data_IF_018837372570
#
_entry.id   IF_018837372570
#
_cell.length_a   1.000
_cell.length_b   1.000
_cell.length_c   1.000
_cell.angle_alpha   90.00
_cell.angle_beta   90.00
_cell.angle_gamma   90.00
#
_symmetry.space_group_name_H-M   'P 1'
#
loop_
_entity.id
_entity.type
_entity.pdbx_description
1 polymer ?
#
# COMPACT_ATOMS: atom_id res chain seq x y z
N UNK A 1 13.50 4.48 -14.69
CA UNK A 1 12.26 3.88 -14.34
C UNK A 1 11.94 2.23 -13.95
N UNK A 2 11.63 2.64 -12.58
CA UNK A 2 11.58 1.07 -12.09
C UNK A 2 10.32 0.36 -12.37
N UNK A 3 10.04 -0.78 -11.73
CA UNK A 3 9.22 -1.81 -12.39
C UNK A 3 8.75 -2.41 -11.47
N UNK A 4 7.19 -2.04 -10.90
CA UNK A 4 7.10 -3.08 -9.44
C UNK A 4 5.75 -3.96 -10.44
N UNK A 5 5.38 -4.74 -9.95
CA UNK A 5 4.82 -5.78 -9.77
C UNK A 5 3.46 -6.62 -9.02
N UNK A 6 2.45 -6.26 -9.14
CA UNK A 6 0.81 -6.54 -7.95
C UNK A 6 0.78 -7.60 -8.76
N UNK A 7 0.61 -8.51 -7.82
CA UNK A 7 -0.04 -9.92 -7.79
C UNK A 7 -1.76 -9.56 -7.39
N UNK A 8 -2.74 -10.77 -7.82
CA UNK A 8 -3.99 -11.14 -7.44
C UNK A 8 -3.78 -11.96 -6.33
N UNK A 9 -4.87 -11.85 -5.61
CA UNK A 9 -4.84 -12.48 -4.16
C UNK A 9 -5.21 -13.89 -4.26
N UNK A 10 -5.20 -14.60 -5.23
CA UNK A 10 -5.40 -15.73 -5.94
C UNK A 10 -4.44 -16.97 -5.70
N UNK A 11 -3.35 -15.86 -5.52
CA UNK A 11 -2.10 -17.32 -5.49
C UNK A 11 -1.93 -17.43 -3.94
N UNK A 12 -1.05 -18.59 -4.33
CA UNK A 12 -0.71 -19.21 -2.94
C UNK A 12 0.51 -18.81 -2.53
N UNK A 13 1.06 -18.99 -1.36
CA UNK A 13 2.17 -18.57 -0.95
C UNK A 13 3.42 -18.77 -1.72
N UNK A 14 3.42 -19.86 -2.02
CA UNK A 14 4.33 -20.59 -3.09
C UNK A 14 4.23 -19.77 -3.91
N UNK A 15 3.39 -20.04 -5.04
CA UNK A 15 3.45 -19.03 -5.90
C UNK A 15 3.59 -17.98 -5.89
N UNK A 16 3.40 -17.17 -5.05
CA UNK A 16 3.92 -15.60 -4.68
C UNK A 16 5.80 -15.72 -4.66
N UNK A 17 6.34 -16.74 -3.50
CA UNK A 17 7.36 -16.78 -3.53
C UNK A 17 7.95 -17.13 -5.21
N UNK A 18 7.75 -18.10 -5.97
CA UNK A 18 8.33 -18.27 -7.04
C UNK A 18 8.02 -17.47 -8.02
N UNK A 19 7.26 -16.81 -8.21
CA UNK A 19 7.04 -15.23 -9.09
C UNK A 19 8.33 -14.42 -8.73
N UNK A 20 7.81 -14.34 -7.14
CA UNK A 20 8.92 -12.78 -6.54
C UNK A 20 10.26 -13.09 -6.57
N UNK A 21 10.83 -14.65 -6.68
CA UNK A 21 11.90 -14.65 -7.35
C UNK A 21 12.22 -15.11 -9.10
N UNK A 22 11.58 -14.88 -9.68
CA UNK A 22 11.48 -15.12 -11.16
C UNK A 22 11.89 -13.17 -11.38
N UNK A 23 11.23 -12.08 -10.55
CA UNK A 23 10.78 -11.04 -10.85
C UNK A 23 11.93 -10.77 -10.01
N UNK A 24 12.74 -11.00 -9.26
CA UNK A 24 13.96 -10.60 -8.74
C UNK A 24 14.93 -10.87 -9.44
N UNK A 25 15.20 -11.65 -10.35
CA UNK A 25 15.90 -11.91 -11.64
C UNK A 25 15.86 -11.57 -12.51
N UNK A 26 14.76 -11.14 -12.56
CA UNK A 26 14.45 -9.81 -14.07
C UNK A 26 14.32 -8.17 -13.31
N UNK A 27 15.30 -8.11 -12.19
CA UNK A 27 15.13 -6.67 -11.66
C UNK A 27 14.04 -5.80 -11.72
N UNK A 28 13.28 -6.76 -10.91
CA UNK A 28 11.32 -5.74 -10.59
C UNK A 28 12.06 -5.15 -9.60
N UNK A 29 11.62 -4.43 -8.81
CA UNK A 29 11.69 -3.13 -7.73
C UNK A 29 11.29 -4.21 -6.64
N UNK A 30 10.07 -4.21 -6.79
CA UNK A 30 9.05 -4.76 -5.41
C UNK A 30 8.01 -5.19 -6.49
N UNK A 31 7.53 -6.08 -5.30
CA UNK A 31 6.19 -7.23 -5.56
C UNK A 31 5.51 -6.81 -4.71
N UNK A 32 4.21 -6.72 -5.07
CA UNK A 32 2.84 -6.25 -3.68
C UNK A 32 1.59 -6.96 -3.87
N UNK A 33 1.42 -8.03 -2.88
CA UNK A 33 0.30 -8.45 -2.99
C UNK A 33 -1.16 -7.88 -2.94
N UNK A 34 -1.61 -8.06 -3.62
CA UNK A 34 -2.84 -8.08 -3.47
C UNK A 34 -3.96 -8.02 -1.99
N UNK A 35 -4.97 -6.96 -1.06
CA UNK A 35 -5.39 -7.05 -0.07
C UNK A 35 -6.78 -7.60 -0.33
N UNK A 36 -7.70 -8.53 -0.30
CA UNK A 36 -8.63 -8.93 -0.08
C UNK A 36 -9.66 -9.38 0.53
N UNK A 37 -10.53 -9.07 1.30
CA UNK A 37 -11.40 -9.63 2.82
C UNK A 37 -11.68 -11.12 2.87
N UNK A 38 -11.62 -11.98 1.34
CA UNK A 38 -12.14 -13.13 0.97
C UNK A 38 -11.13 -13.68 0.65
N UNK A 39 -9.20 -13.69 0.74
CA UNK A 39 -8.59 -14.73 -0.24
C UNK A 39 -7.40 -14.56 0.72
N UNK A 40 -6.40 -14.92 0.39
CA UNK A 40 -4.91 -15.44 1.61
C UNK A 40 -4.55 -13.94 1.99
N UNK A 41 -4.16 -14.24 3.48
CA UNK A 41 -3.75 -12.78 3.92
C UNK A 41 -2.35 -12.35 3.55
N UNK A 42 -2.56 -10.94 3.20
CA UNK A 42 -1.86 -10.02 2.28
C UNK A 42 -0.21 -10.38 3.03
N UNK A 43 -0.04 -10.13 4.35
CA UNK A 43 1.17 -10.30 4.45
C UNK A 43 1.33 -11.79 4.90
N UNK A 44 0.83 -12.79 4.84
CA UNK A 44 1.34 -14.46 5.16
C UNK A 44 1.63 -15.09 4.26
N UNK A 45 1.28 -14.49 2.91
CA UNK A 45 1.29 -14.89 1.72
C UNK A 45 2.57 -14.19 1.16
N UNK A 46 3.28 -13.15 1.81
CA UNK A 46 4.46 -12.59 1.77
C UNK A 46 5.85 -13.38 2.47
N UNK A 47 5.31 -14.52 3.23
CA UNK A 47 6.59 -14.71 4.29
C UNK A 47 7.16 -15.39 3.46
N UNK A 48 7.04 -16.69 2.98
CA UNK A 48 7.91 -17.36 1.75
C UNK A 48 8.76 -16.22 0.99
N UNK A 49 8.28 -15.15 0.02
CA UNK A 49 9.01 -15.01 -0.68
C UNK A 49 9.89 -13.90 0.13
N UNK A 50 9.45 -13.35 1.32
CA UNK A 50 10.56 -12.63 1.83
C UNK A 50 11.93 -13.48 2.58
N UNK A 51 11.71 -14.99 2.44
CA UNK A 51 12.90 -15.65 3.10
C UNK A 51 13.40 -16.46 2.31
N UNK A 52 13.23 -16.22 0.61
CA UNK A 52 13.38 -16.46 -0.67
C UNK A 52 14.07 -15.54 -1.39
N UNK A 53 14.24 -14.23 -1.10
CA UNK A 53 14.61 -12.88 -1.94
C UNK A 53 15.35 -12.35 -1.42
N UNK A 54 16.50 -11.47 -1.71
CA UNK A 54 17.22 -10.62 -1.15
C UNK A 54 17.24 -9.43 -1.45
N UNK A 55 16.97 -8.78 -2.79
CA UNK A 55 16.82 -7.31 -3.16
C UNK A 55 15.44 -6.90 -3.31
N UNK A 56 14.83 -7.73 -3.27
CA UNK A 56 12.76 -7.36 -4.10
C UNK A 56 12.22 -6.71 -2.84
N UNK A 57 11.90 -5.52 -2.95
CA UNK A 57 10.97 -4.92 -1.71
C UNK A 57 9.17 -5.99 -2.15
N UNK A 58 9.17 -5.71 -1.25
CA UNK A 58 8.09 -6.74 -0.84
C UNK A 58 6.95 -6.23 0.15
N UNK A 59 5.30 -6.33 0.17
CA UNK A 59 4.09 -5.52 0.87
C UNK A 59 3.12 -5.69 0.26
N UNK A 60 1.81 -5.71 1.52
CA UNK A 60 0.18 -5.40 0.83
C UNK A 60 0.25 -4.47 -0.03
N UNK A 61 -1.02 -4.34 -0.67
CA UNK A 61 -1.55 -3.10 -1.33
C UNK A 61 -2.93 -3.69 -1.78
N UNK A 62 -3.63 -2.45 -0.97
CA UNK A 62 -3.63 -1.86 0.30
C UNK A 62 -4.41 -2.05 1.54
N UNK A 63 -3.96 -1.76 2.33
CA UNK A 63 -4.16 -2.10 4.05
C UNK A 63 -4.92 -1.14 4.34
N UNK A 64 -6.55 -0.87 4.65
CA UNK A 64 -6.82 0.21 5.62
C UNK A 64 -7.05 -0.06 6.80
N UNK A 65 -6.89 1.15 7.77
CA UNK A 65 -6.41 1.49 9.16
C UNK A 65 -8.04 1.44 9.51
N UNK A 66 -9.14 1.05 9.20
CA UNK A 66 -10.47 0.89 9.61
C UNK A 66 -10.58 -0.52 9.53
N UNK A 67 -9.95 -1.64 8.47
CA UNK A 67 -10.25 -2.86 8.33
C UNK A 67 -9.41 -3.88 9.25
N UNK A 68 -7.77 -2.78 9.96
CA UNK A 68 -7.37 -3.26 10.94
C UNK A 68 -6.81 -2.25 11.64
N UNK A 69 -6.62 -2.37 13.20
CA UNK A 69 -6.28 -0.84 13.52
C UNK A 69 -4.91 -0.82 13.57
N UNK A 70 -4.18 0.13 13.19
CA UNK A 70 -3.03 0.89 13.17
C UNK A 70 -1.88 -0.37 13.38
N UNK A 71 -2.09 -0.06 14.82
CA UNK A 71 -0.93 -0.81 15.79
C UNK A 71 -0.51 -2.22 15.20
N UNK A 72 -1.76 -3.11 14.78
CA UNK A 72 -1.76 -4.69 14.07
C UNK A 72 -1.04 -4.01 13.17
N UNK A 73 -1.48 -3.59 12.17
CA UNK A 73 -0.86 -2.89 10.87
C UNK A 73 0.73 -2.99 11.10
N UNK A 74 1.26 -2.21 11.96
CA UNK A 74 2.98 -2.14 12.12
C UNK A 74 3.23 -3.02 12.55
N UNK A 75 2.48 -3.68 13.79
CA UNK A 75 3.17 -5.05 14.21
C UNK A 75 3.35 -6.16 13.02
N UNK A 76 2.28 -5.96 12.23
CA UNK A 76 2.73 -7.25 11.27
C UNK A 76 3.71 -7.08 9.83
N UNK A 77 3.90 -5.46 9.75
CA UNK A 77 4.54 -5.15 8.25
C UNK A 77 5.99 -4.72 9.02
N UNK A 78 6.48 -4.70 10.45
CA UNK A 78 7.76 -5.07 11.13
C UNK A 78 8.04 -6.21 11.33
N UNK A 79 6.82 -7.49 11.42
CA UNK A 79 7.47 -8.75 11.61
C UNK A 79 8.04 -8.91 9.63
N UNK A 80 7.53 -8.79 9.17
CA UNK A 80 7.75 -8.86 7.97
C UNK A 80 8.73 -8.08 7.02
N UNK A 81 9.31 -6.93 7.95
CA UNK A 81 10.46 -6.28 7.60
C UNK A 81 11.89 -6.75 8.27
N UNK A 82 11.30 -7.76 9.45
CA UNK A 82 12.44 -8.51 10.12
C UNK A 82 13.03 -9.65 9.00
N UNK A 83 12.00 -10.29 8.70
CA UNK A 83 11.97 -11.45 7.72
C UNK A 83 12.53 -11.27 6.44
N UNK A 84 12.34 -9.99 6.01
CA UNK A 84 12.90 -9.74 4.99
C UNK A 84 14.19 -8.59 5.04
N UNK A 85 14.91 -8.73 6.27
CA UNK A 85 16.02 -8.10 6.32
C UNK A 85 15.95 -6.34 5.93
N UNK A 86 14.63 -6.02 6.50
CA UNK A 86 14.30 -4.36 6.10
C UNK A 86 13.61 -4.27 4.71
N UNK A 87 13.24 -4.97 3.70
CA UNK A 87 12.73 -4.80 2.30
C UNK A 87 11.23 -4.41 2.47
N UNK A 88 10.77 -4.83 3.85
CA UNK A 88 9.04 -4.46 3.92
C UNK A 88 8.97 -3.28 3.17
N UNK A 89 7.35 -3.15 2.71
CA UNK A 89 6.48 -2.05 1.90
C UNK A 89 5.23 -1.80 2.21
N UNK A 90 4.54 -1.06 2.60
CA UNK A 90 2.68 -0.68 2.54
C UNK A 90 2.36 -0.25 1.68
N UNK A 91 1.24 -0.52 1.28
CA UNK A 91 0.66 0.25 1.05
C UNK A 91 -0.98 0.87 1.51
N UNK A 92 -1.04 2.18 1.94
CA UNK A 92 -2.21 1.83 3.10
C UNK A 92 -3.47 3.31 2.47
N UNK A 93 -4.35 3.13 2.29
CA UNK A 93 -5.88 3.86 1.82
C UNK A 93 -6.84 4.12 2.49
N UNK A 94 -7.61 4.14 2.11
CA UNK A 94 -9.09 4.35 2.73
C UNK A 94 -9.80 3.26 2.60
N UNK A 95 -9.48 2.24 2.17
CA UNK A 95 -9.99 0.63 1.76
C UNK A 95 -11.36 0.45 1.44
N UNK A 96 -11.99 1.55 0.33
CA UNK A 96 -13.63 1.67 0.22
C UNK A 96 -14.18 0.09 0.23
N UNK A 97 -13.65 -1.07 -1.00
CA UNK A 97 -13.95 -2.04 -1.73
C UNK A 97 -14.19 -2.61 -0.11
N UNK A 98 -12.93 -3.00 0.14
CA UNK A 98 -13.14 -3.86 1.54
C UNK A 98 -13.46 -3.38 2.83
N UNK A 99 -13.54 -2.66 3.10
CA UNK A 99 -14.09 -1.78 4.33
C UNK A 99 -15.95 -1.98 3.78
N UNK A 100 -16.39 -1.44 2.73
CA UNK A 100 -17.92 -1.73 2.53
C UNK A 100 -18.37 -3.52 2.74
N UNK A 101 -17.70 -4.18 2.06
CA UNK A 101 -17.69 -5.58 1.66
C UNK A 101 -17.98 -6.33 3.54
N UNK A 102 -17.22 -5.55 4.16
CA UNK A 102 -17.22 -6.38 5.97
C UNK A 102 -18.44 -5.25 6.13
N UNK A 103 -19.05 -4.90 5.57
CA UNK A 103 -19.71 -3.99 6.71
C UNK A 103 -19.39 -2.68 7.63
N UNK A 104 -18.11 -2.54 7.21
CA UNK A 104 -17.22 -1.65 8.78
C UNK A 104 -17.86 -0.19 8.24
N UNK A 105 -18.23 0.69 9.32
CA UNK A 105 -18.46 2.08 9.26
C UNK A 105 -17.59 3.11 8.79
N UNK A 106 -17.56 3.53 7.79
CA UNK A 106 -16.25 4.77 7.41
C UNK A 106 -16.36 5.66 8.49
N UNK A 107 -15.38 6.18 8.82
CA UNK A 107 -14.94 7.28 9.38
C UNK A 107 -15.75 8.70 9.02
N UNK A 108 -15.99 9.71 10.13
CA UNK A 108 -16.98 10.82 10.17
C UNK A 108 -15.40 11.75 9.05
N UNK A 109 -14.43 11.94 9.36
CA UNK A 109 -13.38 12.60 8.85
C UNK A 109 -12.50 11.23 8.29
N UNK A 110 -12.52 10.78 6.90
CA UNK A 110 -11.81 10.02 6.61
C UNK A 110 -10.37 10.11 6.32
N UNK A 111 -10.17 11.48 5.75
CA UNK A 111 -9.23 11.95 5.49
C UNK A 111 -7.99 11.87 6.64
N UNK A 112 -8.26 12.15 7.51
CA UNK A 112 -7.78 12.90 8.89
C UNK A 112 -7.71 11.03 9.56
N UNK A 113 -8.46 10.39 9.75
CA UNK A 113 -8.52 9.44 9.95
C UNK A 113 -7.41 8.61 9.43
N UNK A 114 -7.59 8.13 7.90
CA UNK A 114 -6.65 7.38 6.98
C UNK A 114 -4.83 8.43 7.33
N UNK A 115 -4.74 9.83 7.36
CA UNK A 115 -3.41 9.86 7.91
C UNK A 115 -2.78 9.53 9.41
N UNK A 116 -3.57 9.96 10.45
CA UNK A 116 -3.26 9.10 11.51
C UNK A 116 -3.00 7.85 11.36
N UNK A 117 -3.23 6.73 11.08
CA UNK A 117 -3.29 5.48 10.41
C UNK A 117 -1.90 5.59 10.10
N UNK A 118 -1.38 6.19 8.97
CA UNK A 118 -0.34 6.33 7.84
C UNK A 118 0.52 6.55 8.71
N UNK A 119 0.82 7.67 9.49
CA UNK A 119 1.39 8.08 10.71
C UNK A 119 2.07 7.45 11.78
N UNK A 120 0.53 6.40 12.65
CA UNK A 120 1.09 5.46 13.41
C UNK A 120 1.90 4.57 12.85
N UNK A 121 1.87 3.75 11.57
CA UNK A 121 2.40 2.91 10.89
C UNK A 121 4.00 3.12 10.75
N UNK A 122 4.23 4.40 10.05
CA UNK A 122 5.14 5.17 9.92
C UNK A 122 5.85 5.02 10.70
N UNK A 123 5.32 5.73 11.82
CA UNK A 123 6.33 6.29 12.92
C UNK A 123 6.48 4.94 13.75
N UNK A 124 5.65 3.84 13.94
CA UNK A 124 6.30 2.70 14.69
C UNK A 124 7.46 2.03 14.29
N UNK A 125 7.77 1.93 12.74
CA UNK A 125 9.32 1.53 12.45
C UNK A 125 10.61 2.71 12.49
N UNK A 126 9.93 4.19 12.82
CA UNK A 126 11.20 4.72 13.26
C UNK A 126 11.07 4.96 15.02
N UNK A 127 10.35 4.79 15.56
CA UNK A 127 10.57 4.99 17.26
C UNK A 127 9.58 5.93 17.35
N UNK A 128 8.93 6.83 16.92
CA UNK A 128 8.16 7.78 16.94
C UNK A 128 7.21 7.38 17.73
N UNK A 129 6.53 6.38 18.12
CA UNK A 129 5.99 5.84 19.22
C UNK A 129 6.12 5.68 20.74
N UNK A 130 7.59 5.75 20.87
CA UNK A 130 7.73 5.89 22.60
C UNK A 130 7.32 6.39 23.38
N UNK A 131 6.47 7.37 23.26
CA UNK A 131 5.30 8.22 23.55
C UNK A 131 3.79 7.83 23.93
N UNK A 132 3.60 6.99 23.05
CA UNK A 132 2.27 6.70 22.33
C UNK A 132 2.01 7.76 21.35
N UNK A 133 0.66 7.80 21.12
CA UNK A 133 -0.03 8.52 19.74
C UNK A 133 -1.35 9.25 20.14
N UNK A 134 -1.55 10.61 20.28
CA UNK A 134 -2.59 11.22 20.59
C UNK A 134 -3.41 11.35 19.28
N UNK A 135 -4.08 11.11 18.73
CA UNK A 135 -5.13 11.87 17.48
C UNK A 135 -6.35 11.68 18.07
N UNK A 136 -7.49 12.13 16.77
CA UNK A 136 -8.69 12.60 17.11
C UNK A 136 -9.77 11.53 16.72
N UNK A 137 -8.64 10.08 16.09
CA UNK A 137 -9.52 8.92 15.41
C UNK A 137 -8.91 8.34 15.78
N UNK A 138 -7.75 8.17 16.60
CA UNK A 138 -6.53 6.74 17.17
C UNK A 138 -5.98 7.18 18.29
N UNK A 139 -6.13 6.87 19.29
CA UNK A 139 -5.10 7.72 20.19
C UNK A 139 -4.44 5.92 20.80
N UNK A 140 -3.65 5.93 21.20
CA UNK A 140 -2.54 4.70 21.96
C UNK A 140 -2.18 6.07 23.11
N UNK A 141 -2.25 5.25 24.31
CA UNK A 141 -2.50 5.37 25.48
C UNK A 141 -1.26 4.91 25.93
N UNK A 142 -0.58 4.04 25.61
CA UNK A 142 0.50 2.99 26.29
C UNK A 142 2.09 3.86 25.28
N UNK A 143 3.13 3.79 25.97
CA UNK A 143 4.51 3.81 24.58
C UNK A 143 4.29 2.15 24.01
N UNK A 144 5.00 2.39 22.98
CA UNK A 144 5.44 1.65 21.89
C UNK A 144 6.82 1.20 21.67
N UNK A 145 6.86 0.47 22.05
CA UNK A 145 8.72 0.27 22.32
C UNK A 145 8.94 -1.36 21.12
N UNK A 146 9.39 -1.62 20.06
CA UNK A 146 9.73 -2.60 19.36
C UNK A 146 11.06 -3.01 19.78
N UNK A 147 11.22 -3.53 20.63
CA UNK A 147 13.03 -4.12 21.26
C UNK A 147 13.14 -4.90 20.55
N UNK A 148 12.53 -5.43 19.55
CA UNK A 148 13.28 -6.22 19.07
C UNK A 148 13.66 -6.19 17.43
N UNK A 149 13.42 -5.35 17.08
CA UNK A 149 13.83 -4.35 15.72
C UNK A 149 15.00 -4.65 15.53
N UNK A 150 15.76 -4.80 14.28
CA UNK A 150 16.97 -4.77 13.84
C UNK A 150 17.38 -4.99 12.30
N UNK A 151 16.29 -5.15 11.77
CA UNK A 151 16.27 -5.30 10.05
C UNK A 151 16.91 -3.59 10.12
N UNK A 152 18.23 -3.24 9.24
CA UNK A 152 18.67 -1.75 8.96
C UNK A 152 18.18 -0.87 8.22
N UNK A 153 16.68 -1.14 7.86
CA UNK A 153 15.68 -0.10 7.35
C UNK A 153 14.69 0.14 7.66
N UNK A 154 13.85 0.91 8.12
CA UNK A 154 12.38 0.88 8.71
C UNK A 154 11.44 0.77 6.99
N UNK A 155 10.34 -0.10 7.38
CA UNK A 155 9.85 -0.19 5.84
C UNK A 155 9.00 0.97 5.35
N UNK A 156 9.11 1.01 3.87
CA UNK A 156 8.45 2.07 3.51
C UNK A 156 7.64 2.49 3.64
N UNK A 157 6.56 3.57 3.85
CA UNK A 157 4.77 3.20 4.17
C UNK A 157 4.33 4.58 2.84
N UNK A 158 3.71 3.59 1.73
CA UNK A 158 2.85 4.15 0.52
C UNK A 158 1.43 4.63 1.13
N UNK A 159 0.99 5.90 0.51
CA UNK A 159 -0.25 6.33 0.58
C UNK A 159 -1.05 5.48 -0.60
N UNK A 160 -2.56 5.16 -0.74
CA UNK A 160 -3.20 5.28 -2.22
C UNK A 160 -4.44 6.10 -2.49
N UNK A 161 -4.28 6.71 -3.13
CA UNK A 161 -5.82 7.89 -3.18
C UNK A 161 -5.67 7.76 -5.19
N UNK A 162 -7.17 8.40 -5.08
CA UNK A 162 -7.82 8.90 -6.27
C UNK A 162 -8.26 10.00 -6.59
N UNK A 163 -8.52 10.93 -5.05
CA UNK A 163 -9.09 12.09 -5.10
C UNK A 163 -8.38 13.35 -4.35
N UNK A 164 -7.69 14.08 -4.89
CA UNK A 164 -7.22 15.41 -4.54
C UNK A 164 -6.76 15.62 -2.96
N UNK A 165 -7.47 16.19 -2.41
CA UNK A 165 -7.60 16.05 -0.95
C UNK A 165 -6.73 14.85 -0.13
N UNK A 166 -7.01 13.37 -0.79
CA UNK A 166 -5.93 12.18 -0.34
C UNK A 166 -4.59 12.24 -0.50
N UNK A 167 -4.72 12.39 -2.19
CA UNK A 167 -3.27 12.75 -2.73
C UNK A 167 -2.75 13.36 -2.04
N UNK A 168 -2.51 14.68 -1.40
CA UNK A 168 -2.18 16.05 -0.96
C UNK A 168 -2.15 15.84 0.63
N UNK A 169 -2.93 15.12 1.37
CA UNK A 169 -2.48 14.21 2.72
C UNK A 169 -1.43 13.13 2.61
N UNK A 170 -2.13 11.95 1.83
CA UNK A 170 -0.82 11.42 1.36
C UNK A 170 0.77 11.50 0.89
N UNK A 171 0.85 12.75 -0.17
CA UNK A 171 2.12 12.98 -0.18
C UNK A 171 2.53 13.60 1.05
N UNK A 172 2.24 14.23 1.64
CA UNK A 172 2.77 15.00 2.92
C UNK A 172 3.10 13.89 3.92
N UNK A 173 2.47 13.46 3.96
CA UNK A 173 3.15 12.17 5.43
C UNK A 173 3.51 10.74 5.12
N UNK A 174 3.65 10.32 4.15
CA UNK A 174 4.13 9.14 3.41
C UNK A 174 5.19 9.36 2.90
N UNK A 175 6.07 8.02 2.94
CA UNK A 175 7.18 7.70 2.03
C UNK A 175 6.94 7.62 -0.01
N UNK A 176 6.00 7.60 0.49
CA UNK A 176 5.41 7.63 -1.23
C UNK A 176 3.64 7.67 -1.25
N UNK A 177 3.54 7.74 -2.58
CA UNK A 177 1.85 7.85 -3.03
C UNK A 177 2.02 7.03 -4.22
N UNK A 178 0.91 6.08 -3.86
CA UNK A 178 0.39 5.10 -5.43
C UNK A 178 -1.22 6.01 -5.87
N UNK A 179 -0.14 6.45 -7.46
CA UNK A 179 -1.59 7.03 -8.30
C UNK A 179 -2.91 6.24 -8.98
N UNK A 180 -3.57 5.85 -8.38
CA UNK A 180 -4.48 4.44 -9.14
C UNK A 180 -4.76 4.77 -10.76
N UNK A 181 -5.36 3.77 -11.23
CA UNK A 181 -5.35 3.91 -12.84
C UNK A 181 -6.01 5.13 -13.45
N UNK A 182 -5.22 5.98 -13.33
CA UNK A 182 -5.58 7.46 -13.68
C UNK A 182 -5.18 8.02 -15.08
N UNK A 183 -6.34 7.94 -15.95
CA UNK A 183 -6.01 8.50 -17.43
C UNK A 183 -5.23 9.18 -17.83
N UNK A 184 -4.29 9.31 -18.71
CA UNK A 184 -3.39 10.67 -19.10
C UNK A 184 -3.41 11.79 -18.92
N UNK A 185 -4.83 12.02 -19.40
CA UNK A 185 -5.66 13.62 -19.33
C UNK A 185 -5.84 13.69 -18.05
N UNK A 186 -5.77 13.32 -17.15
CA UNK A 186 -6.27 13.47 -15.61
C UNK A 186 -5.07 13.61 -14.72
N UNK A 187 -3.76 12.91 -15.23
CA UNK A 187 -2.44 12.73 -14.36
C UNK A 187 -1.83 14.45 -14.22
N UNK A 188 -1.92 14.78 -15.17
CA UNK A 188 -1.23 16.12 -14.76
C UNK A 188 -2.12 17.09 -13.91
N UNK A 189 -3.54 16.75 -13.46
CA UNK A 189 -3.67 17.05 -12.33
C UNK A 189 -3.63 16.84 -10.89
N UNK A 190 -3.55 15.00 -11.19
CA UNK A 190 -2.99 14.11 -9.93
C UNK A 190 -1.90 14.66 -9.59
N UNK A 191 -0.86 14.91 -10.08
CA UNK A 191 0.36 15.53 -10.07
C UNK A 191 0.51 16.75 -9.63
N UNK A 192 0.02 17.54 -10.12
CA UNK A 192 -0.40 18.99 -9.32
C UNK A 192 -0.68 18.65 -8.19
N UNK A 193 -1.80 17.88 -7.54
CA UNK A 193 -2.37 17.15 -6.09
C UNK A 193 -1.16 16.93 -5.30
N UNK A 194 -0.18 15.56 -5.85
CA UNK A 194 0.43 15.36 -4.81
C UNK A 194 1.69 16.18 -4.91
N UNK A 195 2.13 16.84 -6.02
CA UNK A 195 3.31 18.14 -5.74
C UNK A 195 2.50 19.12 -4.65
N UNK A 196 1.40 19.64 -4.47
CA UNK A 196 1.25 20.36 -3.39
C UNK A 196 1.24 20.04 -2.16
N UNK A 197 0.97 18.84 -1.88
CA UNK A 197 1.30 18.08 -0.43
C UNK A 197 2.84 17.57 -0.11
N UNK A 198 3.52 17.25 -1.25
CA UNK A 198 5.01 17.50 -1.08
C UNK A 198 5.60 18.61 -0.75
N UNK A 199 5.17 19.78 -0.88
CA UNK A 199 5.26 20.91 -0.80
C UNK A 199 5.24 21.24 0.75
N UNK A 200 4.45 20.45 1.64
CA UNK A 200 4.38 20.66 2.66
C UNK A 200 4.75 19.53 3.70
N UNK A 201 5.70 18.37 3.39
CA UNK A 201 6.30 17.95 3.94
C UNK A 201 6.97 18.26 4.69
N UNK A 202 7.29 17.70 6.33
CA UNK A 202 8.42 17.78 7.20
C UNK A 202 9.90 18.11 6.47
N UNK A 203 10.79 18.63 6.76
CA UNK A 203 12.06 18.85 5.90
C UNK A 203 13.60 17.56 6.22
N UNK A 204 12.69 16.88 7.16
CA UNK A 204 13.55 15.51 7.82
C UNK A 204 13.19 14.79 7.31
N UNK A 205 12.02 14.59 6.13
CA UNK A 205 11.67 13.57 5.07
C UNK A 205 12.08 13.48 3.94
N UNK A 206 12.87 11.95 3.78
CA UNK A 206 13.09 12.11 2.07
C UNK A 206 12.01 12.02 1.01
N UNK A 207 13.20 12.65 -0.35
CA UNK A 207 12.05 12.66 -1.27
C UNK A 207 11.11 11.88 -1.57
N UNK A 208 10.06 12.43 -1.53
CA UNK A 208 8.56 11.74 -1.57
C UNK A 208 8.47 11.18 -3.11
N UNK A 209 8.12 9.33 -2.72
CA UNK A 209 8.32 8.27 -4.29
C UNK A 209 6.55 8.73 -4.86
N UNK A 210 6.74 8.55 -6.27
CA UNK A 210 5.43 8.07 -6.95
C UNK A 210 5.46 7.39 -7.92
N UNK A 211 4.43 6.64 -7.52
CA UNK A 211 4.02 5.41 -8.76
C UNK A 211 2.41 5.06 -8.86
N UNK A 212 2.48 4.91 -10.16
CA UNK A 212 1.22 4.54 -10.79
C UNK A 212 1.66 3.00 -11.33
N UNK A 213 -0.41 2.59 -11.14
CA UNK A 213 -0.97 1.47 -11.44
C UNK A 213 -1.08 0.93 -12.57
N UNK A 214 -1.07 0.34 -13.34
CA UNK A 214 -2.15 -0.46 -14.34
C UNK A 214 -2.37 -1.66 -14.89
N UNK A 215 -3.39 -2.28 -14.97
CA UNK A 215 -4.01 -3.42 -15.06
C UNK A 215 -3.59 -3.72 -16.86
N UNK A 216 -2.79 -4.99 -16.70
CA UNK A 216 -1.89 -5.67 -18.36
C UNK A 216 -2.68 -6.44 -18.40
N UNK A 217 -3.14 -6.66 -19.71
CA UNK A 217 -3.75 -8.22 -20.51
C UNK A 217 -2.75 -8.05 -21.43
N UNK A 218 -1.75 -8.86 -21.31
CA UNK A 218 -0.88 -9.51 -22.36
C UNK A 218 -1.01 -10.57 -22.95
N UNK A 219 -1.86 -10.41 -24.01
CA UNK A 219 -1.90 -11.49 -24.58
C UNK A 219 -1.59 -11.81 -26.20
N UNK A 220 -1.58 -12.24 -27.27
CA UNK A 220 -1.21 -12.67 -28.23
C UNK A 220 -2.41 -12.30 -29.21
N UNK A 221 -3.37 -12.35 -29.12
CA UNK A 221 -4.29 -11.84 -29.86
C UNK A 221 -4.96 -10.81 -29.03
N UNK A 222 -4.68 -8.96 -29.73
CA UNK A 222 -5.58 -7.92 -29.24
C UNK A 222 -7.07 -7.98 -29.60
N UNK A 223 -7.81 -8.55 -29.60
CA UNK A 223 -9.44 -8.87 -29.18
C UNK A 223 -9.28 -9.63 -28.26
N UNK A 224 -8.93 -10.95 -28.32
CA UNK A 224 -8.97 -11.67 -26.61
C UNK A 224 -8.56 -10.49 -25.66
N UNK A 225 -7.35 -9.83 -25.93
CA UNK A 225 -6.86 -9.21 -24.45
C UNK A 225 -7.45 -8.21 -24.26
N UNK A 226 -8.45 -7.30 -24.98
CA UNK A 226 -9.95 -6.65 -24.90
C UNK A 226 -10.68 -7.15 -24.14
N UNK A 227 -11.31 -8.25 -24.80
CA UNK A 227 -12.80 -8.91 -23.40
C UNK A 227 -12.08 -8.91 -22.70
N UNK A 228 -10.77 -9.77 -22.35
CA UNK A 228 -10.17 -10.10 -20.99
C UNK A 228 -10.19 -8.88 -19.91
N UNK A 229 -10.02 -7.69 -20.66
CA UNK A 229 -9.53 -6.36 -19.56
C UNK A 229 -11.14 -6.03 -19.34
N UNK A 230 -12.08 -6.07 -20.46
CA UNK A 230 -13.32 -5.89 -19.78
C UNK A 230 -13.94 -6.61 -18.97
N UNK A 231 -13.62 -7.83 -18.72
CA UNK A 231 -14.44 -8.61 -17.68
C UNK A 231 -13.41 -8.75 -16.62
N UNK A 232 -12.05 -8.32 -16.72
CA UNK A 232 -11.42 -8.56 -15.10
C UNK A 232 -11.56 -7.08 -14.62
N UNK A 233 -12.16 -5.98 -15.48
CA UNK A 233 -11.93 -4.14 -14.67
C UNK A 233 -12.76 -4.02 -13.60
N UNK A 234 -12.38 -3.90 -12.16
CA UNK A 234 -13.16 -3.98 -11.19
C UNK A 234 -13.76 -2.87 -11.49
N UNK A 235 -13.60 -1.38 -11.70
CA UNK A 235 -13.83 -0.26 -11.59
C UNK A 235 -14.96 -0.15 -12.74
N UNK A 236 -14.96 -0.75 -13.92
CA UNK A 236 -16.03 -1.10 -14.91
C UNK A 236 -17.65 -1.30 -14.40
N UNK A 237 -17.29 -1.94 -13.72
CA UNK A 237 -18.75 -2.35 -12.82
C UNK A 237 -19.73 -1.31 -11.53
N UNK A 238 -18.95 -1.09 -11.37
CA UNK A 238 -18.91 0.32 -10.19
C UNK A 238 -19.43 1.47 -10.44
N UNK A 239 -18.86 2.26 -11.49
CA UNK A 239 -18.99 3.52 -12.65
C UNK A 239 -19.88 3.81 -13.46
N UNK A 240 -20.36 2.92 -14.25
CA UNK A 240 -21.68 2.33 -14.78
C UNK A 240 -23.03 2.19 -14.16
N UNK A 241 -22.95 2.35 -12.56
CA UNK A 241 -24.22 2.50 -12.20
C UNK A 241 -24.61 3.46 -11.36
N UNK A 242 -23.89 4.87 -11.59
CA UNK A 242 -24.25 5.90 -11.06
C UNK A 242 -24.15 6.94 -12.07
N UNK A 243 -24.76 7.26 -13.19
CA UNK A 243 -25.58 8.35 -13.90
C UNK A 243 -26.91 8.35 -13.86
#
# INVERSE_FOLDING_TARGET
MDIDIILEPDLTPSQVAELGRKAEAYGVRALWSSNYFAHWDCFLSLVPLAQSTSKLLLGPLAVSPFEMHPMKIANSLLSLNELSNGRAVIAMGAGEGNIDAMGIQRPEKLVRATREGIEIVRGAGRGKLAQGFKGEDFVMHLPCAYGWLKAPNPPLVYGTAYRGQMMRMEARVADGVFIGCTPPEVMAKAMEDVNEGAAKREADMAPLRTNTFWAWHLKRDRAEGYRESRRNSPGARSSCKRS
#
